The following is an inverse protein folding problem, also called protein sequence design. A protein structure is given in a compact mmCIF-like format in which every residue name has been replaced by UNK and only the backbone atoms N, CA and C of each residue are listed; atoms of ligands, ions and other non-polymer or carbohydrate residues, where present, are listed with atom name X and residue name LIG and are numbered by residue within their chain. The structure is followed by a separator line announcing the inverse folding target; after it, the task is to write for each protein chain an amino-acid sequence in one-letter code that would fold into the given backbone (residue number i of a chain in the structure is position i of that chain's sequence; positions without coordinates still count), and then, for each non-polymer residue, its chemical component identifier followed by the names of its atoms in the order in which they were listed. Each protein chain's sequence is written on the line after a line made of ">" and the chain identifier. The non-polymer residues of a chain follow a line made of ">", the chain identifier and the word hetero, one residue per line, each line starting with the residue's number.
data_IF_308348159666
#
_entry.id   IF_308348159666
#
_cell.length_a   1.000
_cell.length_b   1.000
_cell.length_c   1.000
_cell.angle_alpha   90.00
_cell.angle_beta   90.00
_cell.angle_gamma   90.00
#
_symmetry.space_group_name_H-M   'P 1'
#
loop_
_entity.id
_entity.type
_entity.pdbx_description
1 polymer ?
#
# COMPACT_ATOMS: atom_id res chain seq x y z
N UNK A 1 8.97 29.73 -11.25
CA UNK A 1 7.85 29.14 -10.72
C UNK A 1 7.16 30.16 -9.42
N UNK A 2 6.12 30.62 -9.76
CA UNK A 2 5.49 31.90 -8.80
C UNK A 2 4.77 31.27 -7.40
N UNK A 3 4.36 31.98 -6.80
CA UNK A 3 4.09 31.38 -5.28
C UNK A 3 3.13 31.11 -4.94
N UNK A 4 2.16 30.97 -6.11
CA UNK A 4 0.83 30.34 -6.22
C UNK A 4 0.99 28.77 -6.36
N UNK A 5 2.04 28.54 -7.56
CA UNK A 5 2.19 27.34 -7.93
C UNK A 5 2.96 26.63 -7.21
N UNK A 6 4.22 26.95 -6.07
CA UNK A 6 4.97 26.32 -5.61
C UNK A 6 3.87 26.20 -4.10
N UNK A 7 3.35 27.00 -4.11
CA UNK A 7 1.95 26.43 -2.73
C UNK A 7 1.61 25.44 -2.71
N UNK A 8 0.76 25.14 -4.02
CA UNK A 8 0.02 23.66 -4.91
C UNK A 8 1.12 22.38 -5.02
N UNK A 9 2.49 22.95 -5.39
CA UNK A 9 3.18 21.81 -5.74
C UNK A 9 3.54 21.29 -4.25
N UNK A 10 3.93 22.53 -3.02
CA UNK A 10 4.02 21.51 -1.97
C UNK A 10 2.71 21.03 -1.19
N UNK A 11 1.86 21.67 -1.26
CA UNK A 11 0.23 20.90 -0.94
C UNK A 11 -0.16 19.37 -2.04
N UNK A 12 0.38 19.04 -2.58
CA UNK A 12 0.30 17.99 -3.54
C UNK A 12 1.75 16.97 -3.53
N UNK A 13 2.31 17.51 -2.87
CA UNK A 13 3.51 16.83 -2.67
C UNK A 13 3.76 16.02 -1.50
N UNK A 14 3.03 16.69 -0.44
CA UNK A 14 2.29 16.82 1.21
C UNK A 14 1.56 15.65 1.10
N UNK A 15 0.70 15.41 0.20
CA UNK A 15 -0.37 14.47 -0.11
C UNK A 15 0.02 13.52 -0.42
N UNK A 16 1.11 13.41 -1.49
CA UNK A 16 2.06 11.97 -1.73
C UNK A 16 2.97 11.71 -1.16
N UNK A 17 3.44 12.57 -0.85
CA UNK A 17 4.40 11.35 0.67
C UNK A 17 3.49 11.10 1.64
N UNK A 18 2.55 11.85 2.50
CA UNK A 18 2.29 10.86 3.27
C UNK A 18 1.31 9.48 2.63
N UNK A 19 0.82 9.47 1.83
CA UNK A 19 0.32 8.39 1.15
C UNK A 19 1.07 7.35 0.33
N UNK A 20 2.26 7.52 0.56
CA UNK A 20 3.15 6.86 -0.49
C UNK A 20 3.95 5.92 1.13
N UNK A 21 4.22 7.01 2.05
CA UNK A 21 4.84 6.60 3.22
C UNK A 21 4.13 5.39 4.00
N UNK A 22 2.67 5.70 3.83
CA UNK A 22 1.47 4.78 4.52
C UNK A 22 1.26 3.35 3.70
N UNK A 23 1.41 3.74 2.44
CA UNK A 23 1.16 2.56 1.81
C UNK A 23 1.96 1.87 1.39
N UNK A 24 3.81 1.93 2.13
CA UNK A 24 5.09 1.17 1.77
C UNK A 24 5.67 0.72 3.16
N UNK A 25 4.65 1.92 3.98
CA UNK A 25 5.34 1.69 5.24
C UNK A 25 6.93 2.25 5.98
N UNK A 26 7.11 2.92 5.35
CA UNK A 26 8.88 3.85 5.10
C UNK A 26 8.51 5.34 4.80
N UNK A 27 9.88 5.74 5.27
CA UNK A 27 9.76 7.02 5.19
C UNK A 27 9.75 7.33 3.14
N UNK A 28 9.05 8.56 2.48
CA UNK A 28 8.99 9.08 1.36
C UNK A 28 10.01 9.70 0.91
N UNK A 29 10.44 9.34 -0.52
CA UNK A 29 11.39 9.70 -1.12
C UNK A 29 10.71 10.56 -2.05
N UNK A 30 11.32 11.31 -2.72
CA UNK A 30 10.97 12.89 -3.43
C UNK A 30 10.75 12.11 -5.04
N UNK A 31 11.95 11.11 -5.02
CA UNK A 31 11.96 10.45 -6.48
C UNK A 31 10.11 9.70 -7.16
N UNK A 32 9.85 8.93 -5.57
CA UNK A 32 9.06 7.89 -5.36
C UNK A 32 7.40 9.05 -5.94
N UNK A 33 7.68 10.12 -5.21
CA UNK A 33 6.43 10.84 -5.37
C UNK A 33 6.14 12.22 -6.61
N UNK A 34 7.46 12.25 -7.23
CA UNK A 34 7.33 12.85 -8.71
C UNK A 34 6.59 12.64 -9.65
N UNK A 35 6.39 11.24 -9.73
CA UNK A 35 6.13 10.85 -10.82
C UNK A 35 4.24 10.97 -10.85
N UNK A 36 3.86 10.34 -9.55
CA UNK A 36 2.42 10.57 -9.07
C UNK A 36 1.81 11.88 -9.35
N UNK A 37 2.72 13.06 -8.69
CA UNK A 37 2.31 14.82 -8.46
C UNK A 37 2.36 15.25 -10.19
N UNK A 38 3.11 14.58 -10.99
CA UNK A 38 3.36 15.57 -12.38
C UNK A 38 2.25 14.74 -12.75
N UNK A 39 1.57 13.62 -13.05
CA UNK A 39 0.76 12.62 -13.60
C UNK A 39 -0.81 13.14 -13.36
N UNK A 40 -1.04 13.75 -12.23
CA UNK A 40 -2.03 13.81 -11.50
C UNK A 40 -2.18 15.83 -11.84
N UNK A 41 -0.72 16.17 -12.07
CA UNK A 41 -1.12 17.66 -12.10
C UNK A 41 0.23 18.21 -13.52
N UNK A 42 -0.40 18.02 -14.83
CA UNK A 42 0.45 18.42 -16.14
C UNK A 42 0.75 19.90 -15.91
N UNK A 43 0.10 20.58 -15.52
CA UNK A 43 0.81 22.07 -15.24
C UNK A 43 1.98 21.90 -14.22
N UNK A 44 2.21 21.21 -13.55
CA UNK A 44 3.71 20.97 -12.82
C UNK A 44 4.96 20.49 -13.86
N UNK A 45 5.00 20.01 -15.28
CA UNK A 45 5.64 19.36 -16.12
C UNK A 45 6.90 20.74 -16.36
N UNK A 46 6.58 21.82 -16.75
CA UNK A 46 7.26 22.75 -17.27
C UNK A 46 8.05 23.26 -16.03
N UNK A 47 8.20 22.98 -14.95
CA UNK A 47 8.73 23.11 -13.91
C UNK A 47 9.42 21.98 -13.14
N UNK A 48 9.59 20.74 -13.51
CA UNK A 48 10.14 19.56 -12.62
C UNK A 48 11.50 19.79 -12.30
N UNK A 49 12.63 20.95 -12.79
CA UNK A 49 13.72 20.87 -12.15
C UNK A 49 13.67 21.97 -10.72
N UNK A 50 12.74 22.53 -10.71
CA UNK A 50 12.36 22.90 -9.43
C UNK A 50 11.55 22.51 -8.53
N UNK A 51 10.66 21.62 -8.93
CA UNK A 51 10.22 20.83 -7.99
C UNK A 51 10.74 20.16 -7.00
N UNK A 52 11.72 19.29 -7.07
CA UNK A 52 12.28 18.63 -6.21
C UNK A 52 12.80 19.76 -4.87
N UNK A 53 13.64 21.01 -4.96
CA UNK A 53 13.50 21.84 -4.22
C UNK A 53 12.98 22.05 -3.03
N UNK A 54 11.69 22.27 -3.79
CA UNK A 54 9.60 22.59 -3.51
C UNK A 54 9.23 21.10 -2.40
N UNK A 55 9.33 19.82 -2.39
CA UNK A 55 9.35 18.68 -2.53
C UNK A 55 10.13 18.05 -1.00
N UNK A 56 11.60 18.18 -1.06
CA UNK A 56 12.71 18.05 0.34
C UNK A 56 12.07 18.52 1.22
N UNK A 57 12.07 19.52 1.63
CA UNK A 57 11.42 19.75 2.98
C UNK A 57 10.41 18.90 3.42
N UNK A 58 9.24 19.19 2.73
CA UNK A 58 7.77 18.19 2.63
C UNK A 58 8.15 17.06 3.12
N UNK A 59 9.09 15.96 2.37
CA UNK A 59 9.43 14.78 2.27
C UNK A 59 9.39 14.83 3.45
N UNK A 60 10.77 15.75 4.08
CA UNK A 60 11.65 15.57 5.24
C UNK A 60 10.47 15.93 6.66
N UNK A 61 9.58 16.55 6.65
CA UNK A 61 8.54 16.66 7.65
C UNK A 61 7.73 15.26 7.49
N UNK A 62 6.75 15.03 6.66
CA UNK A 62 6.69 13.86 6.45
C UNK A 62 7.33 12.71 7.16
N UNK A 63 8.67 12.50 6.73
CA UNK A 63 9.16 11.47 7.42
C UNK A 63 9.70 11.16 8.90
N UNK A 64 9.29 12.96 9.75
CA UNK A 64 9.35 12.66 11.03
C UNK A 64 8.62 12.57 11.86
N UNK A 65 6.87 12.53 11.01
CA UNK A 65 5.95 12.42 11.35
C UNK A 65 5.80 10.68 11.66
N UNK A 66 4.72 10.12 12.99
CA UNK A 66 4.20 8.62 13.28
C UNK A 66 3.10 8.39 12.18
N UNK A 67 3.05 7.25 12.31
CA UNK A 67 1.83 6.74 11.45
C UNK A 67 0.66 7.32 11.41
N UNK A 68 0.25 7.28 12.76
CA UNK A 68 -1.13 8.30 13.32
C UNK A 68 -1.09 9.56 12.89
N UNK A 69 -0.29 10.14 12.92
CA UNK A 69 -0.23 11.89 12.37
C UNK A 69 0.25 11.90 11.08
N UNK A 70 0.53 10.48 10.27
CA UNK A 70 0.17 10.46 8.55
C UNK A 70 -0.76 10.86 8.17
N UNK A 71 -1.48 9.56 8.93
CA UNK A 71 -2.78 9.38 8.71
C UNK A 71 -4.40 10.17 8.92
N UNK A 72 -4.13 10.82 10.27
CA UNK A 72 -4.64 12.52 10.66
C UNK A 72 -4.65 13.48 9.23
N UNK A 73 -3.70 13.60 8.91
CA UNK A 73 -3.09 14.67 8.36
C UNK A 73 -2.84 14.30 6.72
N UNK A 74 -3.36 13.29 6.73
CA UNK A 74 -3.76 12.71 4.66
C UNK A 74 -5.32 13.02 5.16
N UNK A 75 -5.59 12.93 5.92
CA UNK A 75 -7.59 12.75 6.11
C UNK A 75 -8.22 13.99 6.34
N UNK A 76 -7.18 14.95 6.61
CA UNK A 76 -7.24 16.72 6.09
C UNK A 76 -7.18 17.43 4.66
N UNK A 77 -5.82 17.10 4.13
CA UNK A 77 -5.42 16.97 3.07
C UNK A 77 -6.35 16.26 2.04
N UNK A 78 -6.32 15.12 1.81
CA UNK A 78 -6.76 14.24 0.70
C UNK A 78 -7.64 13.27 1.17
N UNK A 79 -8.73 13.40 1.92
CA UNK A 79 -9.47 12.19 1.89
C UNK A 79 -10.16 11.17 1.83
N UNK A 80 -9.97 10.99 -0.13
CA UNK A 80 -9.84 10.02 -0.90
C UNK A 80 -8.88 9.46 -1.58
N UNK A 81 -7.82 9.86 -0.90
CA UNK A 81 -6.38 9.13 -1.17
C UNK A 81 -6.51 8.38 0.56
N UNK A 82 -6.92 8.67 1.70
CA UNK A 82 -6.74 7.92 2.98
C UNK A 82 -8.03 7.05 2.98
N UNK A 83 -9.27 7.08 2.24
CA UNK A 83 -10.49 6.11 1.66
C UNK A 83 -9.89 5.06 0.81
N UNK A 84 -9.06 5.37 -0.31
CA UNK A 84 -7.98 4.55 -1.11
C UNK A 84 -7.40 3.38 -0.06
N UNK A 85 -6.63 3.65 0.81
CA UNK A 85 -5.58 3.40 1.11
C UNK A 85 -6.78 2.21 2.32
N UNK A 86 -7.26 2.76 3.09
CA UNK A 86 -8.07 1.84 3.46
C UNK A 86 -9.35 0.86 3.02
N UNK A 87 -9.37 1.03 2.21
CA UNK A 87 -10.24 0.13 0.90
C UNK A 87 -8.94 -0.95 0.70
N UNK A 88 -7.97 -0.24 -0.12
CA UNK A 88 -6.82 -1.30 -0.33
C UNK A 88 -6.21 -2.23 1.04
N UNK A 89 -5.95 -1.92 1.86
CA UNK A 89 -5.79 -2.08 3.58
C UNK A 89 -7.06 -3.65 3.55
N UNK A 90 -8.44 -3.44 3.74
CA UNK A 90 -9.37 -4.28 3.39
C UNK A 90 -9.14 -5.38 2.45
N UNK A 91 -8.81 -5.26 1.34
CA UNK A 91 -8.45 -6.14 0.38
C UNK A 91 -7.43 -6.90 0.63
N UNK A 92 -6.04 -6.38 1.14
CA UNK A 92 -4.96 -6.96 1.73
C UNK A 92 -5.48 -8.34 2.86
N UNK A 93 -6.20 -7.88 3.74
CA UNK A 93 -6.94 -9.01 4.68
C UNK A 93 -7.13 -9.81 4.18
N UNK A 94 -7.81 -9.48 2.60
CA UNK A 94 -8.41 -10.99 2.17
C UNK A 94 -7.66 -11.59 1.02
N UNK A 95 -6.33 -11.79 0.86
CA UNK A 95 -5.85 -11.97 -0.72
C UNK A 95 -6.22 -13.65 -1.29
N UNK A 96 -7.40 -13.87 0.06
CA UNK A 96 -8.08 -15.14 -1.07
C UNK A 96 -8.95 -14.80 -0.76
N UNK A 97 -10.09 -15.53 -1.74
CA UNK A 97 -11.38 -15.51 -1.99
C UNK A 97 -12.01 -15.93 -0.80
N UNK A 98 -13.27 -15.90 -0.06
CA UNK A 98 -14.13 -17.10 0.59
C UNK A 98 -14.16 -18.14 -0.32
N UNK A 99 -14.28 -19.31 0.59
CA UNK A 99 -14.66 -20.44 0.20
C UNK A 99 -16.04 -20.52 0.09
N UNK A 100 -17.23 -20.84 -0.85
CA UNK A 100 -18.14 -20.89 -1.33
C UNK A 100 -19.20 -21.91 -0.12
N UNK A 101 -19.89 -21.56 0.76
CA UNK A 101 -20.49 -22.96 1.77
C UNK A 101 -20.12 -23.16 2.51
N UNK A 102 -18.78 -22.46 2.96
CA UNK A 102 -17.67 -23.50 3.72
C UNK A 102 -18.40 -22.49 5.29
N UNK A 103 -17.83 -23.48 6.04
CA UNK A 103 -19.06 -23.58 7.45
C UNK A 103 -17.63 -23.81 8.70
N UNK A 104 -17.59 -22.43 9.43
CA UNK A 104 -16.34 -22.90 10.65
C UNK A 104 -16.07 -24.16 10.90
N UNK A 105 -14.81 -25.00 11.34
CA UNK A 105 -14.57 -25.96 11.92
C UNK A 105 -15.07 -27.28 10.37
N UNK A 106 -15.79 -27.10 10.18
CA UNK A 106 -16.50 -28.21 9.10
C UNK A 106 -15.54 -28.14 7.65
N UNK A 107 -14.03 -27.31 7.39
CA UNK A 107 -13.63 -27.43 6.39
C UNK A 107 -12.29 -28.02 6.57
N UNK A 108 -11.98 -29.27 5.90
CA UNK A 108 -11.27 -30.20 5.78
C UNK A 108 -10.23 -29.45 4.36
N UNK A 109 -8.90 -29.32 4.46
CA UNK A 109 -8.43 -29.99 3.06
C UNK A 109 -6.84 -30.60 2.97
N UNK A 110 -6.71 -30.71 2.24
CA UNK A 110 -5.75 -31.72 2.06
C UNK A 110 -4.51 -31.62 0.80
N UNK A 111 -3.65 -31.72 1.37
CA UNK A 111 -1.98 -31.86 0.65
C UNK A 111 -1.73 -32.89 -0.01
N UNK A 112 -1.63 -33.13 -1.15
CA UNK A 112 -0.62 -34.56 -1.73
C UNK A 112 0.11 -33.85 -2.46
N UNK A 113 1.28 -33.84 -1.93
CA UNK A 113 2.31 -33.63 -3.12
C UNK A 113 3.07 -35.05 -3.80
N UNK A 114 3.70 -34.83 -4.83
CA UNK A 114 3.78 -35.52 -5.77
C UNK A 114 5.62 -35.56 -5.56
N UNK A 115 5.77 -36.91 -5.23
CA UNK A 115 7.72 -37.17 -5.07
C UNK A 115 8.22 -37.08 -5.93
N UNK A 116 8.18 -36.57 -7.03
CA UNK A 116 9.05 -36.57 -8.13
C UNK A 116 9.98 -36.02 -8.37
N UNK A 117 10.95 -35.19 -7.08
CA UNK A 117 11.73 -34.66 -7.20
C UNK A 117 12.11 -33.39 -5.99
N UNK A 118 13.04 -32.75 -5.71
CA UNK A 118 13.12 -31.84 -4.15
C UNK A 118 12.04 -30.87 -4.59
N UNK A 119 11.71 -30.64 -3.28
CA UNK A 119 10.63 -29.29 -3.23
C UNK A 119 11.54 -27.83 -3.49
N UNK A 120 10.68 -27.20 -4.11
CA UNK A 120 11.13 -26.33 -4.00
C UNK A 120 10.10 -24.71 -4.03
N UNK A 121 10.63 -23.51 -4.23
CA UNK A 121 9.32 -22.90 -3.51
C UNK A 121 7.73 -22.59 -4.14
N UNK A 122 7.86 -22.96 -5.34
CA UNK A 122 6.34 -23.43 -6.03
C UNK A 122 5.94 -24.31 -4.89
N UNK A 123 6.42 -25.01 -4.56
CA UNK A 123 5.86 -25.92 -3.74
C UNK A 123 5.10 -25.51 -2.54
N UNK A 124 5.82 -24.40 -1.90
CA UNK A 124 5.47 -23.73 -0.84
C UNK A 124 4.06 -23.07 -0.91
N UNK A 125 3.44 -22.84 -2.35
CA UNK A 125 2.38 -22.13 -2.25
C UNK A 125 1.13 -22.43 -2.02
N UNK A 126 0.91 -24.19 -1.54
CA UNK A 126 -0.12 -25.16 -1.84
C UNK A 126 -0.30 -24.51 -0.27
N UNK A 127 0.58 -25.46 0.70
CA UNK A 127 0.58 -25.37 1.79
C UNK A 127 0.19 -24.16 2.54
N UNK A 128 0.95 -22.68 2.05
CA UNK A 128 0.05 -21.59 2.59
C UNK A 128 -0.93 -21.13 2.11
N UNK A 129 -1.63 -21.26 0.95
CA UNK A 129 -2.92 -21.11 0.68
C UNK A 129 -4.01 -22.41 1.92
N UNK A 130 -3.62 -23.22 1.76
CA UNK A 130 -4.48 -24.23 3.04
C UNK A 130 -4.14 -23.56 4.30
N UNK A 131 -2.96 -23.15 4.78
CA UNK A 131 -2.87 -22.69 5.94
C UNK A 131 -3.61 -21.36 5.93
N UNK A 132 -3.63 -20.29 5.04
CA UNK A 132 -4.21 -19.46 5.61
C UNK A 132 -5.69 -19.51 5.75
N UNK A 133 -6.27 -20.87 4.96
CA UNK A 133 -7.87 -21.18 4.93
C UNK A 133 -8.16 -21.90 6.14
N UNK A 134 -7.26 -23.17 6.83
CA UNK A 134 -7.46 -23.69 7.87
C UNK A 134 -7.57 -22.38 9.07
N UNK A 135 -6.69 -21.66 9.57
CA UNK A 135 -6.70 -20.31 10.03
C UNK A 135 -8.03 -20.02 9.87
N UNK A 136 -8.21 -19.28 8.82
CA UNK A 136 -9.86 -18.92 8.52
C UNK A 136 -11.19 -19.21 9.02
N UNK A 137 -11.39 -20.97 8.73
CA UNK A 137 -12.28 -21.44 8.90
C UNK A 137 -12.41 -22.44 10.15
N UNK A 138 -11.22 -22.25 10.92
CA UNK A 138 -11.11 -23.23 12.16
C UNK A 138 -10.95 -24.50 11.18
N UNK A 139 -10.46 -25.13 10.45
CA UNK A 139 -10.62 -25.79 9.39
C UNK A 139 -9.28 -27.00 9.83
N UNK A 140 -9.32 -28.01 9.38
CA UNK A 140 -8.32 -29.15 9.40
C UNK A 140 -7.80 -29.43 7.95
N UNK A 141 -6.30 -29.77 8.09
CA UNK A 141 -5.17 -29.95 7.30
C UNK A 141 -4.70 -31.15 7.44
N UNK A 142 -4.94 -31.54 6.52
CA UNK A 142 -4.30 -33.73 5.78
C UNK A 142 -3.72 -33.70 5.03
#
# INVERSE_FOLDING_TARGET
>A
MDDELRERVAAAGEAAALFNALKHGSDPDVGAIMGPIMGENPEFRPHGDEIPGVLAPVVNEVGEMDEAARRERLGELAPEKLAELEADEEEDEHVLPDLPNAEDGAVVMRAAPNPNGPWHVGHARMPAVIGTYKERYDGEFI
#
